data_IF_053934559270
#
_entry.id   IF_053934559270
#
_cell.length_a   1.000
_cell.length_b   1.000
_cell.length_c   1.000
_cell.angle_alpha   90.00
_cell.angle_beta   90.00
_cell.angle_gamma   90.00
#
_symmetry.space_group_name_H-M   'P 1'
#
loop_
_entity.id
_entity.type
_entity.pdbx_description
1 polymer ?
#
# COMPACT_ATOMS: atom_id res chain seq x y z
N UNK A 1 -55.84 30.46 -31.66
CA UNK A 1 -54.78 29.59 -32.30
C UNK A 1 -54.10 29.26 -30.80
N UNK A 2 -53.21 28.11 -30.80
CA UNK A 2 -53.02 27.25 -30.09
C UNK A 2 -51.35 27.20 -30.77
N UNK A 3 -50.67 26.71 -29.52
CA UNK A 3 -48.80 26.26 -30.20
C UNK A 3 -47.70 27.67 -30.61
N UNK A 4 -46.42 27.55 -29.79
CA UNK A 4 -46.39 26.14 -28.83
C UNK A 4 -44.92 26.77 -27.58
N UNK A 5 -44.85 27.16 -26.81
CA UNK A 5 -43.46 27.58 -25.87
C UNK A 5 -42.96 26.18 -25.88
N UNK A 6 -41.44 25.87 -26.85
CA UNK A 6 -41.34 24.74 -26.77
C UNK A 6 -39.87 24.71 -25.16
N UNK A 7 -39.86 24.65 -24.23
CA UNK A 7 -39.13 24.23 -22.72
C UNK A 7 -38.50 23.42 -22.98
N UNK A 8 -37.40 23.13 -23.30
CA UNK A 8 -36.60 21.94 -23.62
C UNK A 8 -35.77 21.48 -21.79
N UNK A 9 -36.99 20.87 -21.23
CA UNK A 9 -36.10 20.49 -20.10
C UNK A 9 -34.96 19.27 -20.10
N UNK A 10 -33.69 19.74 -19.71
CA UNK A 10 -32.35 19.24 -19.60
C UNK A 10 -32.58 18.43 -18.41
N UNK A 11 -33.07 16.91 -18.74
CA UNK A 11 -32.97 16.36 -17.28
C UNK A 11 -31.44 15.78 -17.47
N UNK A 12 -30.78 16.65 -16.84
CA UNK A 12 -29.66 15.69 -15.77
C UNK A 12 -29.88 14.65 -14.86
N UNK A 13 -29.48 13.74 -15.79
CA UNK A 13 -29.66 12.13 -15.28
C UNK A 13 -28.20 12.39 -14.23
N UNK A 14 -27.73 12.95 -13.16
CA UNK A 14 -27.27 11.76 -12.34
C UNK A 14 -27.11 10.89 -11.68
N UNK A 15 -26.46 9.85 -12.81
CA UNK A 15 -25.91 9.29 -12.42
C UNK A 15 -25.29 8.88 -10.85
N UNK A 16 -25.96 8.21 -9.87
CA UNK A 16 -25.31 7.99 -8.64
C UNK A 16 -24.23 6.86 -9.02
N UNK A 17 -22.87 7.20 -9.06
CA UNK A 17 -21.71 6.61 -8.99
C UNK A 17 -21.76 5.64 -7.56
N UNK A 18 -22.13 4.38 -7.63
CA UNK A 18 -22.41 3.94 -6.41
C UNK A 18 -21.13 3.57 -6.17
N UNK A 19 -19.90 4.61 -5.11
CA UNK A 19 -18.80 4.19 -5.01
C UNK A 19 -19.39 3.60 -3.45
N UNK A 20 -17.96 2.15 -3.41
CA UNK A 20 -18.05 1.80 -2.18
C UNK A 20 -17.19 3.24 -1.03
N UNK A 21 -17.91 2.74 -0.11
CA UNK A 21 -17.31 3.67 1.30
C UNK A 21 -16.13 3.14 1.58
N UNK A 22 -14.92 3.77 1.94
CA UNK A 22 -13.99 2.94 2.10
C UNK A 22 -13.73 3.27 3.80
N UNK A 23 -13.46 2.11 4.61
CA UNK A 23 -13.60 2.47 5.78
C UNK A 23 -11.74 2.99 6.19
N UNK A 24 -11.97 4.24 6.90
CA UNK A 24 -10.47 4.27 7.53
C UNK A 24 -10.34 3.29 8.83
N UNK A 25 -9.08 2.70 8.50
CA UNK A 25 -8.36 1.74 9.76
C UNK A 25 -7.06 2.30 10.27
N UNK A 26 -7.40 2.49 11.85
CA UNK A 26 -6.27 3.36 12.70
C UNK A 26 -5.62 2.32 13.48
N UNK A 27 -4.53 2.09 13.24
CA UNK A 27 -4.10 1.39 14.36
C UNK A 27 -2.71 2.05 15.38
N UNK A 28 -3.26 2.71 16.46
CA UNK A 28 -2.58 3.34 17.40
C UNK A 28 -1.16 2.14 17.97
N UNK A 29 -1.02 1.06 17.78
CA UNK A 29 -0.31 0.82 18.47
C UNK A 29 0.78 -0.17 17.25
N UNK A 30 0.23 0.22 16.03
CA UNK A 30 1.36 0.02 14.48
C UNK A 30 1.43 1.13 13.75
N UNK A 31 0.87 1.94 14.27
CA UNK A 31 1.48 3.66 14.51
C UNK A 31 1.11 3.89 13.14
N UNK A 32 -0.13 3.77 12.28
CA UNK A 32 -0.15 4.03 11.05
C UNK A 32 -2.12 3.74 10.44
N UNK A 33 -2.13 4.41 9.73
CA UNK A 33 -3.52 4.81 9.11
C UNK A 33 -3.85 4.47 7.87
N UNK A 34 -4.33 3.62 7.36
CA UNK A 34 -5.22 3.87 5.93
C UNK A 34 -6.75 3.44 5.53
N UNK A 35 -7.00 3.48 4.16
CA UNK A 35 -8.43 3.32 4.42
C UNK A 35 -8.38 1.83 3.15
N UNK A 36 -9.16 0.98 3.80
CA UNK A 36 -9.49 -0.04 3.11
C UNK A 36 -11.32 -0.31 2.80
N UNK A 37 -11.13 -1.36 1.28
CA UNK A 37 -12.96 -1.06 0.97
C UNK A 37 -14.00 -1.42 2.02
N UNK A 38 -13.10 -2.37 2.85
CA UNK A 38 -14.37 -2.86 4.59
C UNK A 38 -12.72 -3.29 5.52
N UNK A 39 -13.25 -4.05 6.38
CA UNK A 39 -12.73 -4.51 7.93
C UNK A 39 -11.10 -5.10 7.26
N UNK A 40 -9.88 -4.66 7.30
CA UNK A 40 -9.13 -5.83 7.47
C UNK A 40 -8.75 -6.98 8.35
N UNK A 41 -8.06 -7.87 8.41
CA UNK A 41 -7.67 -9.26 9.81
C UNK A 41 -6.30 -8.46 9.50
N UNK A 42 -6.00 -8.54 11.06
CA UNK A 42 -4.61 -8.78 11.40
C UNK A 42 -4.19 -9.87 12.19
N UNK A 43 -3.13 -10.48 11.22
CA UNK A 43 -2.14 -11.28 11.77
C UNK A 43 -0.40 -10.94 11.94
N UNK A 44 0.11 -11.56 12.89
CA UNK A 44 1.67 -11.50 12.80
C UNK A 44 2.50 -12.96 12.31
N UNK A 45 3.34 -13.05 12.09
CA UNK A 45 4.30 -13.94 11.25
C UNK A 45 5.49 -13.95 12.01
N UNK A 46 6.62 -14.70 12.16
CA UNK A 46 7.76 -14.40 12.41
C UNK A 46 8.38 -15.67 11.01
N UNK A 47 9.38 -14.12 10.45
CA UNK A 47 10.14 -14.10 9.30
C UNK A 47 11.52 -14.39 9.82
N UNK A 48 12.24 -15.00 9.42
CA UNK A 48 13.55 -15.54 9.40
C UNK A 48 14.55 -14.68 7.90
N UNK A 49 14.91 -13.34 9.01
CA UNK A 49 15.51 -12.64 7.79
C UNK A 49 17.15 -12.58 7.94
N UNK A 50 17.79 -11.68 7.26
CA UNK A 50 19.48 -11.66 7.40
C UNK A 50 19.94 -11.07 8.69
N UNK A 51 19.29 -10.25 9.21
CA UNK A 51 19.24 -9.63 10.63
C UNK A 51 18.55 -10.61 11.83
N UNK A 52 18.16 -11.28 11.38
CA UNK A 52 17.48 -12.21 12.80
C UNK A 52 15.89 -12.19 12.64
N UNK A 53 15.23 -13.10 13.13
CA UNK A 53 13.90 -13.05 12.82
C UNK A 53 13.11 -11.76 13.84
N UNK A 54 12.43 -11.62 12.46
CA UNK A 54 11.22 -10.48 12.63
C UNK A 54 10.14 -10.81 12.82
N UNK A 55 8.98 -10.23 13.52
CA UNK A 55 7.70 -10.03 13.43
C UNK A 55 6.98 -9.04 12.74
N UNK A 56 6.31 -9.81 11.40
CA UNK A 56 6.06 -9.21 10.55
C UNK A 56 4.54 -9.03 11.05
N UNK A 57 4.17 -7.28 11.44
CA UNK A 57 2.54 -7.56 11.97
C UNK A 57 1.78 -7.37 10.09
N UNK A 58 1.04 -7.63 9.80
CA UNK A 58 0.12 -7.89 8.14
C UNK A 58 -1.25 -7.61 9.11
N UNK A 59 -1.53 -6.37 7.98
CA UNK A 59 -3.11 -5.86 8.19
C UNK A 59 -3.80 -6.02 7.05
N UNK A 60 -4.76 -6.70 6.64
CA UNK A 60 -4.79 -7.41 5.10
C UNK A 60 -6.27 -7.78 4.93
N UNK A 61 -6.71 -7.03 4.01
CA UNK A 61 -8.08 -7.07 3.40
C UNK A 61 -7.90 -7.98 2.15
N UNK A 62 -8.78 -8.85 2.07
CA UNK A 62 -8.71 -10.03 0.54
C UNK A 62 -10.19 -10.21 -0.12
N UNK A 63 -10.60 -9.22 -0.60
CA UNK A 63 -11.84 -9.84 -0.98
C UNK A 63 -12.15 -10.97 -1.72
N UNK A 64 -13.45 -11.58 -1.58
CA UNK A 64 -13.98 -12.74 -2.34
C UNK A 64 -14.20 -12.99 -3.43
N UNK A 65 -14.28 -11.73 -3.90
CA UNK A 65 -14.32 -12.01 -5.67
C UNK A 65 -14.92 -10.13 -6.00
N UNK A 66 -14.86 -9.81 -7.25
CA UNK A 66 -15.23 -8.57 -7.47
C UNK A 66 -14.80 -7.37 -7.57
N UNK A 67 -13.85 -7.01 -6.83
CA UNK A 67 -12.64 -5.97 -6.04
C UNK A 67 -12.40 -5.39 -7.98
N UNK A 68 -11.52 -4.92 -7.04
CA UNK A 68 -10.56 -3.97 -8.20
C UNK A 68 -9.25 -4.92 -8.12
N UNK A 69 -9.35 -5.03 -6.38
CA UNK A 69 -7.25 -5.47 -6.23
C UNK A 69 -7.90 -6.99 -5.45
N UNK A 70 -7.01 -7.60 -5.72
CA UNK A 70 -7.16 -9.22 -4.72
C UNK A 70 -6.54 -9.37 -3.52
N UNK A 71 -5.29 -8.18 -3.25
CA UNK A 71 -4.98 -8.11 -1.79
C UNK A 71 -5.33 -6.72 -1.68
N UNK A 72 -5.43 -6.03 -0.63
CA UNK A 72 -4.73 -4.54 0.30
C UNK A 72 -3.90 -5.38 1.69
N UNK A 73 -2.33 -4.64 1.46
CA UNK A 73 -2.55 -4.89 3.09
C UNK A 73 -1.55 -3.53 3.63
N UNK A 74 -1.04 -3.63 4.65
CA UNK A 74 -0.43 -2.50 5.27
C UNK A 74 0.28 -3.77 5.95
N UNK A 75 1.48 -3.90 5.83
CA UNK A 75 3.25 -4.94 6.58
C UNK A 75 4.41 -3.90 7.22
N UNK A 76 3.90 -4.24 8.77
CA UNK A 76 5.10 -3.52 9.58
C UNK A 76 5.99 -4.43 10.17
N UNK A 77 7.94 -3.96 10.41
CA UNK A 77 8.67 -5.01 11.00
C UNK A 77 9.44 -4.36 11.64
N UNK A 78 9.57 -4.63 13.03
CA UNK A 78 10.62 -3.62 13.68
C UNK A 78 11.84 -4.15 13.96
N UNK A 79 12.77 -3.68 12.81
CA UNK A 79 14.60 -4.45 13.03
C UNK A 79 15.14 -4.31 14.78
N UNK A 80 16.31 -4.95 14.79
CA UNK A 80 16.71 -4.84 16.14
C UNK A 80 17.39 -3.52 16.27
N UNK A 81 17.00 -2.50 17.00
CA UNK A 81 17.87 -1.20 17.17
C UNK A 81 19.13 -1.29 17.36
N UNK A 82 20.06 -2.03 17.38
CA UNK A 82 21.57 -2.27 17.65
C UNK A 82 22.24 -1.80 15.81
N UNK A 83 21.03 -2.59 15.04
CA UNK A 83 21.25 -2.61 13.50
C UNK A 83 21.22 -1.40 12.68
N UNK A 84 20.81 -0.17 13.93
CA UNK A 84 21.10 1.57 13.10
C UNK A 84 21.47 2.15 14.57
N UNK A 85 22.76 1.58 14.71
CA UNK A 85 23.05 2.04 16.00
C UNK A 85 24.34 3.22 14.84
N UNK A 86 24.36 4.72 14.95
CA UNK A 86 25.23 5.51 13.77
C UNK A 86 24.47 4.70 12.51
N UNK A 87 24.10 4.64 12.15
CA UNK A 87 23.32 4.36 10.71
C UNK A 87 23.49 5.16 9.90
N UNK A 88 23.51 5.87 8.58
CA UNK A 88 24.53 6.46 7.95
C UNK A 88 22.97 6.25 6.81
N UNK A 89 23.09 7.60 5.69
CA UNK A 89 22.32 7.31 4.60
C UNK A 89 22.09 5.95 3.78
N UNK A 90 23.53 5.38 3.75
CA UNK A 90 24.09 4.53 2.65
C UNK A 90 23.16 2.95 3.24
N UNK A 91 23.51 2.86 4.71
CA UNK A 91 22.73 2.25 5.48
C UNK A 91 21.60 1.53 5.15
N UNK A 92 20.49 2.82 5.23
CA UNK A 92 19.19 2.95 5.23
C UNK A 92 18.79 2.39 3.65
N UNK A 93 19.16 2.85 2.54
CA UNK A 93 19.45 2.37 1.37
C UNK A 93 19.89 1.35 0.97
N UNK A 94 20.99 0.23 2.10
CA UNK A 94 20.88 -1.08 1.68
C UNK A 94 19.88 -1.88 2.19
N UNK A 95 19.09 -1.23 3.81
CA UNK A 95 18.29 -1.84 4.18
C UNK A 95 16.83 -1.89 2.83
N UNK A 96 16.48 -0.77 2.30
CA UNK A 96 15.71 -0.39 1.17
C UNK A 96 15.85 -1.46 0.16
N UNK A 97 16.86 -1.89 -0.65
CA UNK A 97 17.38 -2.27 -1.81
C UNK A 97 17.33 -3.82 -1.11
N UNK A 98 17.47 -4.12 -0.31
CA UNK A 98 17.35 -5.60 0.21
C UNK A 98 15.73 -6.00 0.84
N UNK A 99 15.07 -5.28 1.46
CA UNK A 99 13.83 -5.04 1.41
C UNK A 99 12.66 -5.42 -0.01
N UNK A 100 13.47 -4.52 -0.74
CA UNK A 100 12.83 -4.77 -2.72
C UNK A 100 13.71 -5.62 -3.69
N UNK A 101 14.69 -6.07 -3.34
CA UNK A 101 15.44 -7.11 -3.72
C UNK A 101 14.35 -8.55 -3.21
N UNK A 102 14.35 -8.92 -2.13
CA UNK A 102 13.48 -9.89 -1.08
C UNK A 102 12.22 -9.59 -1.73
N UNK A 103 11.22 -9.09 -1.88
CA UNK A 103 10.16 -9.01 -2.35
C UNK A 103 10.55 -9.39 -3.84
N UNK A 104 11.22 -9.25 -4.55
CA UNK A 104 11.26 -9.41 -5.69
C UNK A 104 11.57 -11.06 -6.30
N UNK A 105 12.68 -11.26 -5.57
CA UNK A 105 13.04 -12.74 -5.46
C UNK A 105 12.00 -13.70 -5.15
N UNK A 106 11.06 -13.45 -3.53
CA UNK A 106 10.43 -14.26 -3.46
C UNK A 106 8.97 -14.25 -3.63
N UNK A 107 8.89 -13.37 -4.49
CA UNK A 107 7.52 -13.87 -5.55
C UNK A 107 7.71 -14.29 -6.98
N UNK A 108 9.18 -14.30 -6.58
CA UNK A 108 9.94 -15.07 -8.34
C UNK A 108 9.63 -13.58 -9.32
N UNK A 109 9.36 -12.57 -9.35
CA UNK A 109 8.73 -11.50 -10.64
C UNK A 109 9.62 -10.68 -11.08
N UNK A 110 9.20 -9.89 -11.88
CA UNK A 110 9.84 -9.02 -12.83
C UNK A 110 9.92 -7.52 -11.77
N UNK A 111 11.04 -6.64 -12.01
CA UNK A 111 10.59 -5.17 -11.88
C UNK A 111 10.12 -4.50 -13.02
N UNK A 112 8.99 -3.97 -12.58
CA UNK A 112 8.50 -2.83 -13.55
C UNK A 112 9.33 -1.34 -13.67
N UNK A 113 8.71 -1.03 -12.26
CA UNK A 113 9.16 0.25 -12.12
C UNK A 113 9.62 -0.09 -10.23
N UNK A 114 10.94 0.90 -10.23
CA UNK A 114 11.58 1.08 -8.93
C UNK A 114 11.86 2.75 -8.68
N UNK A 115 11.47 3.45 -7.55
CA UNK A 115 11.08 4.70 -7.17
C UNK A 115 11.98 5.22 -6.28
N UNK A 116 13.00 5.91 -5.56
CA UNK A 116 13.43 6.58 -4.28
C UNK A 116 12.41 7.51 -4.09
N UNK A 117 11.60 7.33 -2.88
CA UNK A 117 11.28 8.56 -2.64
C UNK A 117 11.31 9.18 -0.77
N UNK A 118 11.21 10.38 -0.82
CA UNK A 118 11.09 10.75 0.80
C UNK A 118 9.51 11.02 1.28
N UNK A 119 9.01 9.89 2.23
CA UNK A 119 8.15 9.95 2.68
C UNK A 119 7.72 10.61 3.72
N UNK A 120 7.11 11.29 4.46
CA UNK A 120 7.23 12.54 5.84
C UNK A 120 8.81 12.69 6.42
N UNK A 121 9.81 12.85 4.93
CA UNK A 121 11.03 13.22 5.28
C UNK A 121 11.79 11.86 5.50
N UNK A 122 11.38 10.38 5.59
CA UNK A 122 11.86 9.32 5.66
C UNK A 122 12.28 8.53 4.57
N UNK A 123 13.09 7.61 4.22
CA UNK A 123 13.56 7.16 3.19
C UNK A 123 12.71 6.06 2.63
N UNK A 124 12.44 5.92 1.31
CA UNK A 124 10.98 4.68 1.05
C UNK A 124 11.41 4.71 -0.52
N UNK A 125 10.96 3.54 -0.73
CA UNK A 125 10.55 3.14 -2.56
C UNK A 125 9.24 2.83 -2.56
N UNK A 126 9.09 3.24 -3.90
CA UNK A 126 7.90 2.50 -4.35
C UNK A 126 8.02 1.84 -5.92
N UNK A 127 7.73 0.30 -5.42
CA UNK A 127 8.01 -0.29 -6.69
C UNK A 127 6.79 -1.23 -7.07
N UNK A 128 6.86 -1.40 -8.51
CA UNK A 128 6.00 -2.30 -9.00
C UNK A 128 6.78 -3.78 -8.98
N UNK A 129 5.86 -4.91 -9.40
CA UNK A 129 6.45 -6.53 -9.84
C UNK A 129 5.43 -7.16 -10.24
N UNK A 130 5.69 -7.45 -11.77
CA UNK A 130 5.17 -8.50 -12.13
C UNK A 130 5.16 -9.60 -12.02
N UNK A 131 4.26 -10.86 -11.59
CA UNK A 131 4.28 -11.99 -11.71
C UNK A 131 2.88 -13.01 -12.52
N UNK A 132 3.34 -13.91 -12.75
CA UNK A 132 1.97 -14.42 -13.51
C UNK A 132 0.61 -14.36 -13.31
N UNK A 133 0.31 -13.20 -14.01
CA UNK A 133 -1.44 -12.96 -14.38
C UNK A 133 -1.53 -11.46 -13.27
N UNK A 134 -0.66 -11.48 -12.54
CA UNK A 134 -1.11 -10.22 -11.72
C UNK A 134 -0.02 -9.04 -11.27
N UNK A 135 0.07 -7.93 -10.88
CA UNK A 135 0.87 -7.17 -10.46
C UNK A 135 1.18 -6.83 -8.95
N UNK A 136 1.91 -6.19 -8.11
CA UNK A 136 1.74 -6.06 -7.37
C UNK A 136 3.08 -4.71 -6.95
N UNK A 137 2.11 -4.01 -6.41
CA UNK A 137 2.53 -2.90 -5.99
C UNK A 137 2.74 -2.59 -4.29
N UNK A 138 4.16 -1.98 -4.37
CA UNK A 138 4.54 -1.81 -3.00
C UNK A 138 5.09 -0.48 -2.65
N UNK A 139 4.68 0.26 -1.58
CA UNK A 139 5.39 1.20 -1.29
C UNK A 139 5.94 1.15 0.47
N UNK A 140 7.02 1.19 0.31
CA UNK A 140 8.44 0.33 1.43
C UNK A 140 9.01 1.87 2.41
N UNK A 141 8.74 2.34 3.21
CA UNK A 141 9.30 3.14 3.86
C UNK A 141 10.11 2.71 4.98
N UNK A 142 11.19 3.33 5.34
CA UNK A 142 12.23 2.68 6.60
C UNK A 142 11.95 4.21 7.54
N UNK A 143 11.38 4.11 9.19
CA UNK A 143 11.54 4.71 9.90
C UNK A 143 12.20 4.55 10.94
N UNK A 144 13.27 4.80 11.23
CA UNK A 144 14.30 4.40 12.04
C UNK A 144 14.74 2.78 11.63
N UNK A 145 14.37 2.14 12.67
CA UNK A 145 14.59 0.60 12.45
C UNK A 145 12.81 0.20 12.15
N UNK A 146 11.93 0.96 11.99
CA UNK A 146 10.96 0.19 11.18
C UNK A 146 10.60 0.48 9.95
N UNK A 147 10.26 -0.58 9.48
CA UNK A 147 9.78 -0.94 7.95
C UNK A 147 8.19 -0.93 8.24
N UNK A 148 7.51 0.64 7.18
CA UNK A 148 6.24 -0.48 6.65
C UNK A 148 6.05 -0.62 5.50
N UNK A 149 5.16 -1.43 5.06
CA UNK A 149 5.27 -1.45 3.44
C UNK A 149 3.62 -1.61 3.35
N UNK A 150 3.01 -0.26 2.72
CA UNK A 150 1.79 -0.34 1.67
C UNK A 150 2.15 -1.17 0.63
N UNK A 151 0.83 -2.22 0.11
CA UNK A 151 1.06 -3.08 -0.65
C UNK A 151 -0.59 -3.50 -1.28
N UNK A 152 -0.27 -3.21 -2.72
CA UNK A 152 -1.58 -4.32 -3.56
C UNK A 152 -1.14 -4.86 -4.18
N UNK A 153 -2.49 -6.22 -4.37
CA UNK A 153 -1.93 -6.90 -5.81
C UNK A 153 -3.12 -7.27 -6.05
N UNK A 154 -3.66 -6.60 -7.67
CA UNK A 154 -3.70 -6.84 -8.70
C UNK A 154 -3.98 -7.75 -9.62
N UNK A 155 -4.96 -8.39 -10.50
CA UNK A 155 -4.46 -8.84 -11.49
C UNK A 155 -4.62 -8.00 -12.89
N UNK A 156 -3.53 -8.80 -13.65
CA UNK A 156 -3.05 -8.18 -14.80
C UNK A 156 -3.87 -7.10 -15.91
N UNK A 157 -5.52 -7.59 -16.07
CA UNK A 157 -6.31 -6.74 -16.24
C UNK A 157 -6.98 -6.07 -15.68
N UNK A 158 -6.78 -5.59 -14.54
CA UNK A 158 -6.92 -4.56 -13.46
C UNK A 158 -6.32 -3.50 -13.67
N UNK A 159 -4.68 -3.66 -13.71
CA UNK A 159 -3.66 -2.65 -13.66
C UNK A 159 -4.37 -1.30 -13.70
N UNK A 160 -3.80 -0.48 -12.61
CA UNK A 160 -3.85 1.11 -12.76
C UNK A 160 -5.30 1.32 -12.24
N UNK A 161 -6.04 0.72 -11.69
CA UNK A 161 -7.13 1.05 -11.49
C UNK A 161 -7.39 2.20 -10.06
N UNK A 162 -8.19 2.63 -10.09
CA UNK A 162 -8.29 4.18 -9.02
C UNK A 162 -7.54 3.16 -7.72
N UNK A 163 -8.36 2.53 -7.28
CA UNK A 163 -8.37 1.76 -6.07
C UNK A 163 -6.74 1.46 -5.52
N UNK A 164 -5.89 1.13 -6.19
CA UNK A 164 -4.51 0.91 -6.30
C UNK A 164 -4.20 2.33 -5.46
N UNK A 165 -4.35 3.44 -6.19
CA UNK A 165 -3.80 4.61 -5.84
C UNK A 165 -4.77 4.91 -4.60
N UNK A 166 -6.05 4.78 -4.29
CA UNK A 166 -6.93 5.55 -2.67
C UNK A 166 -5.75 5.07 -1.88
N UNK A 167 -5.76 3.27 -1.93
CA UNK A 167 -5.46 2.76 -0.70
C UNK A 167 -3.83 3.34 -0.57
N UNK A 168 -2.80 3.76 -1.66
CA UNK A 168 -1.35 3.62 -1.26
C UNK A 168 -1.41 4.99 -1.00
N UNK A 169 -2.21 5.89 -1.32
CA UNK A 169 -2.53 7.48 -0.58
C UNK A 169 -2.85 7.45 0.77
N UNK A 170 -3.83 6.72 1.07
CA UNK A 170 -4.43 7.08 2.24
C UNK A 170 -3.74 6.52 3.47
N UNK A 171 -2.59 5.68 3.18
CA UNK A 171 -1.25 5.52 3.98
C UNK A 171 -0.52 6.42 4.72
N UNK A 172 -0.68 6.64 5.87
CA UNK A 172 0.11 7.25 6.66
C UNK A 172 0.49 7.00 7.98
N UNK A 173 1.77 7.58 8.56
CA UNK A 173 1.86 6.98 9.72
C UNK A 173 1.59 8.14 11.14
N UNK A 174 0.98 7.54 11.89
CA UNK A 174 0.82 8.62 13.03
C UNK A 174 1.27 9.30 13.70
N UNK A 175 2.74 9.05 14.11
CA UNK A 175 3.49 9.65 15.01
C UNK A 175 4.83 9.69 14.28
N UNK A 176 4.86 10.67 12.79
CA UNK A 176 6.17 11.13 12.22
C UNK A 176 6.84 11.96 12.78
N UNK A 177 7.53 12.13 14.33
CA UNK A 177 8.40 12.89 15.14
C UNK A 177 7.62 14.34 15.74
N UNK A 178 7.57 14.92 16.89
CA UNK A 178 7.91 15.86 17.38
C UNK A 178 9.24 16.20 17.55
#
# INVERSE_FOLDING_TARGET
MKLTLLVLAFLLSIAAVNAQEWEVYKNETLEFRAEYPDTPDKTVQKVATAVGQLDMHMIMYAPNSNDDNAVYSIIRSDYPEDSFTDADEARYLEILDGAVEGARSNLNGTMVFDRSVTFNGFPGRYIKIEIPGAYVYMNAILVNNTMFIAQVICETEKDNNSSIQKFLNSFDIIKVRE
#
